data_IF_337895094803
#
_entry.id   IF_337895094803
#
_cell.length_a   1.000
_cell.length_b   1.000
_cell.length_c   1.000
_cell.angle_alpha   90.00
_cell.angle_beta   90.00
_cell.angle_gamma   90.00
#
_symmetry.space_group_name_H-M   'P 1'
#
loop_
_entity.id
_entity.type
_entity.pdbx_description
1 polymer ?
#
# COMPACT_ATOMS: atom_id res chain seq x y z
N UNK A 1 -18.99 -26.35 -23.69
CA UNK A 1 -20.02 -24.74 -23.02
C UNK A 1 -19.05 -24.38 -21.91
N UNK A 2 -18.23 -24.15 -22.56
CA UNK A 2 -16.79 -23.15 -22.57
C UNK A 2 -17.19 -21.16 -22.18
N UNK A 3 -16.77 -20.81 -21.65
CA UNK A 3 -16.98 -19.07 -21.37
C UNK A 3 -17.85 -18.44 -22.43
N UNK A 4 -18.70 -18.86 -20.89
CA UNK A 4 -19.23 -17.62 -20.04
C UNK A 4 -18.40 -16.29 -19.43
N UNK A 5 -17.62 -15.14 -20.13
CA UNK A 5 -17.07 -14.43 -19.43
C UNK A 5 -17.04 -13.99 -18.39
N UNK A 6 -16.18 -14.17 -17.52
CA UNK A 6 -16.66 -13.93 -15.55
C UNK A 6 -16.71 -12.68 -16.16
N UNK A 7 -18.23 -12.33 -15.92
CA UNK A 7 -18.63 -10.41 -15.50
C UNK A 7 -17.94 -10.16 -14.58
N UNK A 8 -17.27 -10.69 -13.25
CA UNK A 8 -17.49 -10.47 -12.15
C UNK A 8 -15.39 -10.67 -11.89
N UNK A 9 -15.05 -10.36 -11.19
CA UNK A 9 -13.92 -10.90 -11.02
C UNK A 9 -13.33 -11.78 -9.57
N UNK A 10 -14.21 -11.37 -8.02
CA UNK A 10 -14.02 -12.47 -7.15
C UNK A 10 -15.46 -12.21 -6.32
N UNK A 11 -16.45 -13.54 -6.39
CA UNK A 11 -17.50 -13.07 -6.25
C UNK A 11 -17.33 -13.76 -4.46
N UNK A 12 -17.73 -13.53 -3.30
CA UNK A 12 -18.09 -14.31 -2.30
C UNK A 12 -18.69 -15.68 -2.10
N UNK A 13 -18.33 -16.69 -1.62
CA UNK A 13 -18.55 -18.51 -2.10
C UNK A 13 -19.54 -18.29 -1.42
N UNK A 14 -19.53 -17.51 -0.25
CA UNK A 14 -20.62 -18.02 0.62
C UNK A 14 -22.28 -17.87 0.33
N UNK A 15 -22.23 -16.71 -0.51
CA UNK A 15 -23.52 -15.95 -0.71
C UNK A 15 -24.22 -16.85 -1.54
N UNK A 16 -23.68 -17.63 -2.68
CA UNK A 16 -24.42 -18.58 -3.56
C UNK A 16 -24.81 -19.74 -2.48
N UNK A 17 -24.88 -20.13 -0.99
CA UNK A 17 -25.69 -21.11 -0.33
C UNK A 17 -26.79 -20.77 0.55
N UNK A 18 -27.08 -19.47 0.24
CA UNK A 18 -27.81 -18.84 0.93
C UNK A 18 -29.59 -18.99 -0.04
N UNK A 19 -30.30 -19.65 1.02
CA UNK A 19 -31.69 -19.86 0.53
C UNK A 19 -32.52 -18.48 -0.71
N UNK A 20 -32.14 -17.48 -0.95
CA UNK A 20 -32.63 -15.99 -1.35
C UNK A 20 -31.13 -15.94 -2.03
N UNK A 21 -30.46 -16.27 -3.09
CA UNK A 21 -29.44 -16.00 -3.56
C UNK A 21 -30.20 -15.42 -4.94
N UNK A 22 -30.95 -15.94 -5.66
CA UNK A 22 -31.44 -15.19 -7.01
C UNK A 22 -31.91 -13.35 -6.17
N UNK A 23 -32.31 -13.02 -5.43
CA UNK A 23 -32.78 -12.03 -4.99
C UNK A 23 -31.63 -10.87 -4.83
N UNK A 24 -30.37 -12.34 -3.99
CA UNK A 24 -29.25 -11.36 -3.58
C UNK A 24 -28.37 -10.83 -5.00
N UNK A 25 -28.45 -11.48 -6.24
CA UNK A 25 -28.20 -11.06 -7.22
C UNK A 25 -28.41 -9.90 -7.73
N UNK A 26 -29.39 -9.42 -7.70
CA UNK A 26 -30.28 -8.00 -8.14
C UNK A 26 -30.28 -7.43 -6.78
N UNK A 27 -30.47 -7.18 -6.16
CA UNK A 27 -29.94 -6.47 -4.93
C UNK A 27 -28.33 -6.11 -5.19
N UNK A 28 -27.54 -6.59 -5.34
CA UNK A 28 -26.05 -6.47 -5.80
C UNK A 28 -25.77 -5.85 -6.88
N UNK A 29 -27.23 -6.11 -7.66
CA UNK A 29 -26.63 -4.90 -9.35
C UNK A 29 -27.26 -3.62 -8.97
N UNK A 30 -28.42 -3.63 -7.97
CA UNK A 30 -28.85 -2.36 -8.10
C UNK A 30 -28.25 -1.73 -7.12
N UNK A 31 -27.14 -1.92 -5.74
CA UNK A 31 -26.70 -1.55 -4.91
C UNK A 31 -25.53 -0.77 -5.60
N UNK A 32 -24.82 -1.70 -6.36
CA UNK A 32 -23.70 -1.46 -7.56
C UNK A 32 -23.97 0.45 -8.61
N UNK A 33 -25.37 0.12 -8.53
CA UNK A 33 -25.62 1.40 -9.32
C UNK A 33 -25.64 2.18 -9.04
N UNK A 34 -26.01 2.40 -7.60
CA UNK A 34 -26.18 3.29 -6.67
C UNK A 34 -25.07 3.81 -6.34
N UNK A 35 -24.22 2.98 -5.87
CA UNK A 35 -22.76 3.39 -5.25
C UNK A 35 -21.91 4.15 -6.45
N UNK A 36 -21.89 3.70 -7.65
CA UNK A 36 -21.21 4.41 -8.25
C UNK A 36 -21.84 5.75 -8.90
N UNK A 37 -23.61 6.12 -9.07
CA UNK A 37 -24.22 7.23 -9.22
C UNK A 37 -24.11 7.88 -8.09
N UNK A 38 -23.95 8.08 -6.73
CA UNK A 38 -23.53 8.23 -5.21
C UNK A 38 -22.03 8.94 -5.39
N UNK A 39 -21.32 7.83 -5.59
CA UNK A 39 -19.90 8.68 -5.43
C UNK A 39 -19.72 9.77 -6.76
N UNK A 40 -20.32 9.18 -7.88
CA UNK A 40 -20.05 9.93 -8.96
C UNK A 40 -20.92 11.78 -8.63
N UNK A 41 -22.11 11.67 -8.14
CA UNK A 41 -22.49 13.07 -7.92
C UNK A 41 -22.22 12.94 -6.70
N UNK A 42 -21.69 13.35 -5.53
CA UNK A 42 -20.97 13.10 -4.48
C UNK A 42 -19.33 14.38 -4.55
N UNK A 43 -18.72 13.51 -5.39
CA UNK A 43 -17.36 14.03 -5.88
C UNK A 43 -17.53 15.72 -6.90
N UNK A 44 -18.60 15.14 -7.93
CA UNK A 44 -19.26 16.65 -8.71
C UNK A 44 -19.47 17.53 -7.89
N UNK A 45 -20.54 17.42 -7.48
CA UNK A 45 -21.36 18.55 -6.31
C UNK A 45 -20.47 19.17 -5.09
N UNK A 46 -19.25 18.32 -4.89
CA UNK A 46 -18.05 18.41 -3.85
C UNK A 46 -18.54 18.09 -2.48
N UNK A 47 -19.28 17.25 -2.47
CA UNK A 47 -20.14 17.23 -1.13
C UNK A 47 -19.35 16.47 -0.29
N UNK A 48 -18.51 16.58 0.36
CA UNK A 48 -17.72 15.76 1.36
C UNK A 48 -18.44 14.71 2.78
N UNK A 49 -19.60 15.56 3.47
CA UNK A 49 -20.25 15.42 4.43
C UNK A 49 -21.94 16.05 3.84
N UNK A 50 -22.68 15.19 4.06
CA UNK A 50 -22.93 13.26 4.11
C UNK A 50 -23.23 12.95 3.00
N UNK A 51 -23.01 13.34 1.95
CA UNK A 51 -22.77 12.23 0.73
C UNK A 51 -21.44 11.59 0.18
N UNK A 52 -20.18 11.94 0.27
CA UNK A 52 -19.00 11.12 -0.41
C UNK A 52 -18.54 10.13 0.88
N UNK A 53 -18.84 10.27 2.15
CA UNK A 53 -18.09 9.78 3.71
C UNK A 53 -19.56 8.35 3.13
N UNK A 54 -20.55 8.46 2.89
CA UNK A 54 -21.63 7.67 2.85
C UNK A 54 -21.60 6.49 1.56
N UNK A 55 -21.70 7.14 0.49
CA UNK A 55 -21.14 6.47 -0.42
C UNK A 55 -19.87 5.31 -0.75
N UNK A 56 -19.14 6.48 0.20
CA UNK A 56 -17.46 4.94 -0.05
C UNK A 56 -17.34 4.50 1.39
N UNK A 57 -18.65 4.45 2.46
CA UNK A 57 -18.63 3.32 3.04
C UNK A 57 -19.44 2.10 2.82
N UNK A 58 -20.66 2.47 2.15
CA UNK A 58 -21.28 1.86 1.26
C UNK A 58 -20.63 1.12 0.49
N UNK A 59 -19.50 1.33 -0.69
CA UNK A 59 -18.67 0.52 -1.30
C UNK A 59 -18.03 -0.33 -0.45
N UNK A 60 -17.69 -0.17 0.60
CA UNK A 60 -17.10 -1.08 1.85
C UNK A 60 -17.32 -2.05 1.76
N UNK A 61 -19.07 -1.52 2.53
CA UNK A 61 -19.85 -3.25 2.60
C UNK A 61 -20.30 -3.54 1.54
N UNK A 62 -20.15 -3.19 0.47
CA UNK A 62 -20.54 -4.11 -0.81
C UNK A 62 -19.32 -4.66 -1.24
N UNK A 63 -17.88 -4.55 -0.92
CA UNK A 63 -16.98 -5.21 -0.90
C UNK A 63 -16.93 -6.92 -0.14
N UNK A 64 -17.27 -6.16 1.54
CA UNK A 64 -17.36 -6.94 2.60
C UNK A 64 -18.50 -8.39 2.18
N UNK A 65 -20.03 -7.77 1.74
CA UNK A 65 -20.46 -9.00 1.33
C UNK A 65 -20.33 -9.55 0.24
N UNK A 66 -20.80 -9.08 -0.89
CA UNK A 66 -20.48 -9.57 -2.43
C UNK A 66 -19.09 -10.12 -2.56
N UNK A 67 -17.84 -9.52 -1.75
CA UNK A 67 -16.96 -9.79 -2.34
C UNK A 67 -16.83 -8.59 -3.54
N UNK A 68 -15.67 -8.79 -4.81
CA UNK A 68 -15.47 -7.74 -5.94
C UNK A 68 -16.35 -8.21 -7.06
N UNK A 69 -17.57 -8.30 -6.92
CA UNK A 69 -18.92 -8.17 -7.79
C UNK A 69 -19.07 -7.07 -8.89
N UNK A 70 -17.56 -7.14 -9.34
CA UNK A 70 -17.86 -5.93 -10.15
C UNK A 70 -16.17 -6.04 -11.51
N UNK A 71 -16.55 -5.65 -12.39
CA UNK A 71 -15.94 -5.13 -13.71
C UNK A 71 -14.35 -4.91 -12.83
N UNK A 72 -13.29 -5.58 -13.90
CA UNK A 72 -11.86 -4.61 -13.83
C UNK A 72 -11.96 -3.46 -13.91
N UNK A 73 -12.55 -2.93 -14.94
CA UNK A 73 -12.19 -1.64 -15.24
C UNK A 73 -12.79 -0.89 -14.28
N UNK A 74 -14.06 -1.21 -13.67
CA UNK A 74 -14.86 -0.42 -12.35
C UNK A 74 -13.79 -0.31 -11.22
N UNK A 75 -13.11 -1.50 -10.88
CA UNK A 75 -12.30 -1.87 -9.85
C UNK A 75 -10.94 -0.75 -9.65
N UNK A 76 -10.53 -0.64 -11.15
CA UNK A 76 -9.05 0.18 -11.40
C UNK A 76 -9.84 1.80 -11.47
N UNK A 77 -11.43 1.76 -11.75
CA UNK A 77 -12.26 3.26 -11.52
C UNK A 77 -12.49 3.78 -9.70
N UNK A 78 -12.47 2.99 -8.88
CA UNK A 78 -12.83 2.80 -7.59
C UNK A 78 -11.18 2.70 -6.83
N UNK A 79 -10.41 1.97 -7.36
CA UNK A 79 -8.80 2.58 -6.75
C UNK A 79 -8.78 3.96 -7.38
N UNK A 80 -8.61 4.18 -8.26
CA UNK A 80 -8.31 5.80 -9.00
C UNK A 80 -9.22 7.09 -7.85
N UNK A 81 -10.16 6.28 -7.92
CA UNK A 81 -10.98 7.64 -7.30
C UNK A 81 -10.79 8.07 -5.73
N UNK A 82 -10.65 6.77 -5.29
CA UNK A 82 -10.63 6.85 -3.95
C UNK A 82 -8.80 7.08 -3.55
N UNK A 83 -8.42 6.82 -4.38
CA UNK A 83 -6.40 7.49 -4.62
C UNK A 83 -6.98 9.11 -4.54
N UNK A 84 -7.16 9.39 -5.50
CA UNK A 84 -7.28 10.97 -6.00
C UNK A 84 -8.00 11.54 -4.55
N UNK A 85 -8.96 11.06 -3.76
CA UNK A 85 -9.23 11.40 -2.74
C UNK A 85 -8.43 11.74 -1.15
N UNK A 86 -7.88 10.48 -1.49
CA UNK A 86 -7.00 10.57 -0.55
C UNK A 86 -5.61 11.32 -0.08
N UNK A 87 -5.44 11.96 -1.52
CA UNK A 87 -4.15 12.73 -2.07
C UNK A 87 -5.16 14.16 -2.21
N UNK A 88 -5.77 14.62 -2.31
CA UNK A 88 -6.44 15.78 -2.22
C UNK A 88 -5.85 16.73 -1.37
N UNK A 89 -5.01 17.86 -1.86
CA UNK A 89 -4.55 18.55 -0.68
C UNK A 89 -6.10 19.26 -0.05
N UNK A 90 -6.12 19.85 1.38
CA UNK A 90 -6.94 19.86 2.64
C UNK A 90 -8.50 18.96 2.45
N UNK A 91 -8.30 17.84 1.95
CA UNK A 91 -9.52 16.98 2.60
C UNK A 91 -9.29 16.73 4.12
N UNK A 92 -10.00 16.42 4.84
CA UNK A 92 -10.14 16.09 6.55
C UNK A 92 -9.44 15.03 7.05
N UNK A 93 -8.75 14.98 7.54
CA UNK A 93 -8.10 14.08 7.77
C UNK A 93 -8.63 12.27 8.31
N UNK A 94 -10.08 12.65 8.79
CA UNK A 94 -10.65 11.46 9.35
C UNK A 94 -11.62 10.94 8.23
N UNK A 95 -11.46 11.51 6.86
CA UNK A 95 -12.15 10.88 5.61
C UNK A 95 -11.47 10.54 5.11
N UNK A 96 -9.87 11.18 5.34
CA UNK A 96 -8.58 10.57 4.91
C UNK A 96 -8.08 8.89 5.35
N UNK A 97 -8.61 8.97 6.67
CA UNK A 97 -8.38 7.89 7.44
C UNK A 97 -9.16 6.62 7.15
N UNK A 98 -10.62 7.44 6.51
CA UNK A 98 -11.37 6.33 6.21
C UNK A 98 -11.37 5.77 4.67
N UNK A 99 -11.02 6.96 3.86
CA UNK A 99 -10.96 6.49 2.49
C UNK A 99 -9.60 5.64 2.47
N UNK A 100 -8.45 5.80 3.42
CA UNK A 100 -7.61 5.08 3.36
C UNK A 100 -7.27 3.61 3.72
N UNK A 101 -8.16 3.02 4.63
CA UNK A 101 -9.32 2.10 5.04
C UNK A 101 -9.93 0.94 3.87
N UNK A 102 -10.87 2.14 3.34
CA UNK A 102 -11.19 1.41 2.14
C UNK A 102 -10.65 1.01 0.86
N UNK A 103 -9.68 1.85 0.63
CA UNK A 103 -8.19 1.68 -0.59
C UNK A 103 -7.49 0.22 -0.39
N UNK A 104 -7.41 0.21 1.24
CA UNK A 104 -6.69 -1.04 1.54
C UNK A 104 -7.51 -2.17 1.23
N UNK A 105 -8.87 -2.18 1.68
CA UNK A 105 -9.41 -3.06 1.31
C UNK A 105 -9.73 -3.94 -0.30
N UNK A 106 -10.18 -2.48 -1.17
CA UNK A 106 -9.78 -2.64 -2.34
C UNK A 106 -8.33 -3.56 -3.13
N UNK A 107 -7.36 -2.86 -2.44
CA UNK A 107 -6.16 -3.70 -2.82
C UNK A 107 -5.50 -4.54 -2.08
N UNK A 108 -6.53 -5.41 -1.19
CA UNK A 108 -6.26 -6.58 -0.17
C UNK A 108 -5.83 -7.88 -1.44
N UNK A 109 -6.61 -7.76 -2.20
CA UNK A 109 -6.23 -9.16 -3.58
C UNK A 109 -5.32 -8.92 -4.52
N UNK A 110 -4.44 -9.15 -4.35
CA UNK A 110 -2.91 -8.77 -5.33
C UNK A 110 -3.30 -9.46 -6.72
N UNK A 111 -3.64 -10.58 -6.41
CA UNK A 111 -4.14 -11.39 -7.79
C UNK A 111 -5.09 -10.40 -8.82
N UNK A 112 -6.22 -9.70 -8.37
CA UNK A 112 -7.25 -8.96 -9.29
C UNK A 112 -6.48 -8.00 -9.92
N UNK A 113 -5.76 -7.42 -9.76
CA UNK A 113 -4.67 -6.17 -10.53
C UNK A 113 -3.43 -6.22 -10.63
N UNK A 114 -3.05 -6.59 -12.31
CA UNK A 114 -1.68 -6.21 -12.19
C UNK A 114 -1.23 -4.90 -12.45
N UNK A 115 -0.34 -4.26 -12.03
CA UNK A 115 1.12 -3.31 -12.60
C UNK A 115 0.41 -2.38 -13.82
N UNK A 116 0.15 -3.82 -14.85
CA UNK A 116 -0.25 -2.91 -16.05
C UNK A 116 -1.93 -2.43 -16.47
N UNK A 117 -2.49 -2.65 -15.09
CA UNK A 117 -4.27 -2.21 -15.35
C UNK A 117 -3.83 -0.89 -14.72
N UNK A 118 -3.26 -0.67 -13.32
CA UNK A 118 -3.28 0.08 -12.30
C UNK A 118 -1.82 0.60 -12.21
N UNK A 119 -1.35 1.88 -12.28
CA UNK A 119 -0.37 2.75 -11.81
C UNK A 119 -0.63 3.92 -11.12
N UNK A 120 0.17 3.93 -9.61
CA UNK A 120 -0.15 4.47 -8.35
C UNK A 120 0.96 5.61 -8.05
N UNK A 121 0.88 6.57 -8.25
CA UNK A 121 1.82 7.58 -8.48
C UNK A 121 2.53 7.71 -6.62
N UNK A 122 3.98 7.32 -6.12
CA UNK A 122 4.00 7.34 -4.99
C UNK A 122 4.42 8.44 -4.09
N UNK A 123 4.78 9.72 -4.95
CA UNK A 123 4.80 10.75 -4.20
C UNK A 123 4.01 12.08 -3.65
N UNK A 124 2.55 11.56 -4.20
CA UNK A 124 1.35 12.27 -3.23
C UNK A 124 1.65 11.49 -1.71
N UNK A 125 1.52 9.73 -2.18
CA UNK A 125 1.42 9.57 -0.50
C UNK A 125 2.82 9.58 0.47
N UNK A 126 3.60 9.86 -0.44
CA UNK A 126 4.84 9.97 0.79
C UNK A 126 4.36 11.86 1.25
N UNK A 127 3.96 12.83 0.57
CA UNK A 127 3.91 13.82 0.76
C UNK A 127 2.31 14.23 1.94
N UNK A 128 2.12 13.22 1.75
CA UNK A 128 1.11 12.50 2.66
C UNK A 128 1.28 11.85 4.23
N UNK A 129 2.09 10.92 3.71
CA UNK A 129 3.04 10.41 4.86
C UNK A 129 3.62 11.23 5.79
N UNK A 130 4.32 12.22 5.00
CA UNK A 130 5.35 13.14 5.47
C UNK A 130 4.55 14.06 6.42
N UNK A 131 3.44 14.49 5.76
CA UNK A 131 2.75 15.51 6.62
C UNK A 131 2.09 15.10 7.64
N UNK A 132 1.75 13.71 7.96
CA UNK A 132 0.73 13.13 9.17
C UNK A 132 2.11 12.33 9.64
N UNK A 133 3.06 11.71 9.97
CA UNK A 133 4.35 11.22 10.21
C UNK A 133 5.47 12.41 11.05
N UNK A 134 6.09 12.99 10.06
CA UNK A 134 7.07 14.36 10.56
C UNK A 134 6.81 15.73 10.62
N UNK A 135 5.71 16.20 10.13
CA UNK A 135 4.94 17.40 10.47
C UNK A 135 4.58 17.25 12.04
N UNK A 136 5.33 18.04 12.64
CA UNK A 136 4.97 17.67 13.98
C UNK A 136 3.42 18.67 14.21
N UNK A 137 2.48 18.28 13.88
CA UNK A 137 0.90 19.23 14.32
C UNK A 137 0.55 18.59 15.25
N UNK A 138 0.77 17.30 15.92
CA UNK A 138 0.16 17.42 17.06
C UNK A 138 1.03 17.68 18.29
N UNK A 139 2.36 17.76 18.13
CA UNK A 139 3.32 18.60 19.25
C UNK A 139 3.43 19.88 19.06
N UNK A 140 3.10 20.53 17.90
CA UNK A 140 2.82 22.08 18.32
C UNK A 140 1.37 22.44 18.56
N UNK A 141 0.38 21.34 18.74
CA UNK A 141 -1.33 21.51 18.87
C UNK A 141 -1.97 22.35 18.40
N UNK A 142 -1.42 22.07 16.53
CA UNK A 142 -2.08 22.68 15.27
C UNK A 142 -3.54 21.70 14.74
N UNK A 143 -3.65 20.24 15.29
CA UNK A 143 -4.25 19.23 14.74
C UNK A 143 -4.22 18.19 15.87
N UNK A 144 -5.59 18.06 16.05
CA UNK A 144 -6.06 16.77 16.95
C UNK A 144 -6.32 15.43 15.89
N UNK A 145 -5.36 14.66 15.02
CA UNK A 145 -5.18 13.31 14.40
C UNK A 145 -5.88 12.67 15.51
N UNK A 146 -6.84 11.96 14.50
CA UNK A 146 -7.63 10.60 14.66
C UNK A 146 -6.22 9.66 14.90
N UNK A 147 -6.98 8.71 15.75
CA UNK A 147 -5.99 7.52 16.09
C UNK A 147 -5.47 6.92 14.99
N UNK A 148 -4.64 6.29 15.15
CA UNK A 148 -4.26 5.20 13.64
C UNK A 148 -4.34 5.54 12.29
N UNK A 149 -4.22 7.00 12.74
CA UNK A 149 -4.16 7.67 11.00
C UNK A 149 -3.12 7.11 10.05
N UNK A 150 -1.81 7.26 11.10
CA UNK A 150 -0.43 7.14 10.41
C UNK A 150 -0.31 5.58 10.04
N UNK A 151 -0.87 4.71 11.23
CA UNK A 151 -0.69 3.20 10.22
C UNK A 151 -1.62 3.04 9.31
N UNK A 152 -2.85 3.67 9.37
CA UNK A 152 -3.91 3.24 8.06
C UNK A 152 -3.61 3.73 6.89
N UNK A 153 -2.34 4.72 6.59
CA UNK A 153 -1.40 5.23 5.92
C UNK A 153 -0.06 4.56 5.14
N UNK A 154 0.76 3.91 6.23
CA UNK A 154 1.36 3.07 6.13
C UNK A 154 1.28 1.65 5.76
N UNK A 155 -0.44 1.08 6.18
CA UNK A 155 -0.78 -0.23 5.50
C UNK A 155 -1.59 -0.02 4.13
N UNK A 156 -1.46 1.54 3.99
CA UNK A 156 -2.50 1.62 2.43
C UNK A 156 -0.83 1.58 1.43
N UNK A 157 0.29 2.87 2.11
CA UNK A 157 1.48 2.85 1.00
C UNK A 157 2.10 0.78 0.89
N UNK A 158 2.29 0.37 2.27
CA UNK A 158 2.55 -0.84 2.12
C UNK A 158 1.88 -1.96 0.80
N UNK A 159 0.63 -1.76 0.45
CA UNK A 159 0.03 -2.11 -0.68
C UNK A 159 -0.22 -2.00 -1.48
N UNK A 160 0.07 -0.39 -1.94
CA UNK A 160 0.05 0.62 -2.82
C UNK A 160 1.18 0.86 -3.98
N UNK A 161 2.29 0.20 -3.48
CA UNK A 161 3.40 -0.11 -3.38
C UNK A 161 3.88 -1.10 -4.48
N UNK A 162 3.07 -2.14 -4.41
CA UNK A 162 3.07 -3.22 -5.76
C UNK A 162 2.65 -2.70 -6.96
N UNK A 163 2.13 -1.36 -7.23
CA UNK A 163 1.63 -0.67 -8.29
C UNK A 163 2.21 0.76 -8.87
N UNK A 164 3.04 0.94 -7.91
CA UNK A 164 4.19 1.76 -8.31
C UNK A 164 4.59 1.50 -9.83
N UNK A 165 4.88 2.72 -10.03
CA UNK A 165 5.72 3.10 -11.48
C UNK A 165 6.92 2.03 -11.65
N UNK A 166 7.53 1.95 -12.48
CA UNK A 166 9.25 1.30 -12.62
C UNK A 166 9.80 1.53 -12.20
N UNK A 167 10.31 3.45 -12.58
CA UNK A 167 10.77 4.70 -12.33
C UNK A 167 11.06 4.98 -10.59
N UNK A 168 9.95 4.63 -9.82
CA UNK A 168 9.60 4.92 -8.90
C UNK A 168 11.13 4.58 -7.59
N UNK A 169 11.51 3.06 -8.01
CA UNK A 169 12.78 2.69 -7.27
C UNK A 169 13.89 3.68 -7.50
N UNK A 170 14.01 4.17 -8.67
CA UNK A 170 15.00 4.94 -8.78
C UNK A 170 14.81 6.44 -8.19
N UNK A 171 13.45 7.08 -8.32
CA UNK A 171 13.38 8.31 -7.73
C UNK A 171 13.61 8.56 -6.28
N UNK A 172 12.61 7.39 -5.86
CA UNK A 172 12.98 6.92 -4.27
C UNK A 172 14.53 6.92 -3.47
N UNK A 173 15.00 6.29 -4.28
CA UNK A 173 16.73 6.25 -3.87
C UNK A 173 17.24 7.39 -3.88
N UNK A 174 16.99 7.76 -5.06
CA UNK A 174 18.03 9.39 -5.53
C UNK A 174 17.38 10.33 -4.48
N UNK A 175 15.98 10.56 -3.63
CA UNK A 175 15.55 11.51 -2.56
C UNK A 175 16.39 11.30 -1.40
N UNK A 176 16.03 9.57 -1.04
CA UNK A 176 17.18 8.91 0.11
C UNK A 176 18.05 9.16 0.46
N UNK A 177 18.97 8.17 -0.81
CA UNK A 177 20.30 8.49 -0.43
C UNK A 177 21.20 9.20 0.11
N UNK A 178 20.67 10.97 -0.05
CA UNK A 178 21.42 11.82 0.92
C UNK A 178 21.29 12.12 2.28
N UNK A 179 19.98 11.67 2.81
CA UNK A 179 19.60 11.53 3.33
C UNK A 179 19.86 10.49 4.75
N UNK A 180 20.57 8.92 4.18
CA UNK A 180 21.39 8.47 5.10
C UNK A 180 22.51 8.61 5.63
N UNK A 181 22.96 9.83 6.26
CA UNK A 181 24.38 10.18 6.54
C UNK A 181 24.09 9.57 8.06
N UNK A 182 24.82 9.05 8.82
CA UNK A 182 24.35 8.26 9.88
C UNK A 182 24.44 9.31 10.92
N UNK A 183 25.11 10.74 10.85
CA UNK A 183 25.56 11.72 11.90
C UNK A 183 24.19 12.82 11.99
N UNK A 184 23.32 12.64 11.11
CA UNK A 184 21.93 13.60 11.22
C UNK A 184 20.52 12.61 11.18
N UNK A 185 20.10 12.94 12.69
CA UNK A 185 18.44 12.77 12.74
C UNK A 185 17.77 12.17 11.55
N UNK A 186 17.87 12.55 10.33
CA UNK A 186 17.47 12.43 8.70
C UNK A 186 17.63 11.07 8.83
N UNK A 187 18.68 10.29 9.42
CA UNK A 187 18.66 8.82 8.55
C UNK A 187 17.69 8.01 9.12
N UNK A 188 17.41 7.99 9.64
CA UNK A 188 16.08 7.02 10.37
C UNK A 188 15.32 7.04 9.73
N UNK A 189 14.73 8.41 9.33
CA UNK A 189 13.58 9.13 8.83
C UNK A 189 13.62 8.31 7.43
N UNK A 190 14.66 8.08 6.54
CA UNK A 190 15.32 7.71 5.22
C UNK A 190 14.95 6.05 5.54
N UNK A 191 15.95 5.29 6.53
CA UNK A 191 15.50 4.00 6.23
C UNK A 191 14.00 3.58 6.51
N UNK A 192 13.01 4.10 7.27
CA UNK A 192 11.80 4.11 7.59
C UNK A 192 11.09 4.26 6.34
N UNK A 193 11.36 5.78 5.70
CA UNK A 193 10.87 5.65 4.23
C UNK A 193 11.15 4.67 3.18
N UNK A 194 12.84 4.35 3.41
CA UNK A 194 12.74 3.44 2.05
C UNK A 194 12.18 1.91 2.39
N UNK A 195 12.50 1.35 3.82
CA UNK A 195 11.66 0.16 4.50
C UNK A 195 10.11 0.13 3.64
N UNK A 196 9.10 1.18 4.01
CA UNK A 196 7.69 1.83 3.48
C UNK A 196 7.41 1.82 1.85
N UNK A 197 8.55 2.30 1.54
CA UNK A 197 8.03 2.83 0.06
C UNK A 197 8.80 1.58 -1.09
N UNK A 198 9.73 1.32 -1.02
CA UNK A 198 10.61 0.43 -1.87
C UNK A 198 9.67 -0.68 -2.71
N UNK A 199 9.72 -0.44 -3.86
CA UNK A 199 9.12 -1.60 -4.23
C UNK A 199 9.97 -2.86 -4.45
N UNK A 200 9.71 -4.09 -4.03
CA UNK A 200 10.39 -5.18 -3.94
C UNK A 200 9.32 -6.56 -5.05
N UNK A 201 8.50 -6.37 -5.51
CA UNK A 201 7.95 -7.25 -6.38
C UNK A 201 7.92 -6.49 -7.74
N UNK A 202 8.80 -7.02 -8.62
CA UNK A 202 8.69 -6.86 -10.38
C UNK A 202 8.64 -8.07 -10.67
N UNK A 203 8.13 -8.41 -11.97
CA UNK A 203 7.17 -9.69 -12.65
C UNK A 203 9.18 -10.69 -13.03
N UNK A 204 9.95 -9.96 -13.35
CA UNK A 204 10.90 -10.67 -13.86
C UNK A 204 12.58 -9.88 -13.46
N UNK A 205 13.49 -11.19 -13.48
CA UNK A 205 14.87 -10.38 -13.05
C UNK A 205 15.65 -9.83 -13.94
N UNK A 206 15.33 -9.19 -14.99
CA UNK A 206 15.89 -8.30 -15.93
C UNK A 206 15.11 -6.90 -15.85
N UNK A 207 13.97 -6.81 -14.88
CA UNK A 207 13.50 -5.80 -14.32
C UNK A 207 13.74 -5.55 -13.24
N UNK A 208 14.36 -6.49 -12.32
CA UNK A 208 15.01 -6.15 -11.03
C UNK A 208 16.82 -5.69 -11.34
N UNK A 209 17.26 -6.01 -12.28
CA UNK A 209 18.65 -5.66 -12.62
C UNK A 209 18.72 -3.95 -13.03
N UNK A 210 17.54 -3.54 -13.68
CA UNK A 210 16.93 -2.24 -14.28
C UNK A 210 15.96 -1.29 -12.91
N UNK A 211 15.84 -1.43 -12.74
CA UNK A 211 14.67 -0.96 -11.93
C UNK A 211 14.33 -1.62 -10.40
N UNK A 212 14.73 -2.47 -10.20
CA UNK A 212 14.25 -3.03 -8.93
C UNK A 212 15.43 -3.48 -7.92
N UNK A 213 15.52 -4.55 -7.23
CA UNK A 213 16.72 -4.60 -6.05
C UNK A 213 17.88 -4.70 -6.43
N UNK A 214 18.32 -4.78 -7.44
CA UNK A 214 19.83 -4.69 -7.74
C UNK A 214 20.10 -3.36 -7.81
N UNK A 215 19.47 -2.56 -7.46
CA UNK A 215 20.08 -1.06 -7.62
C UNK A 215 20.42 -0.81 -6.61
N UNK A 216 20.40 -1.64 -5.42
CA UNK A 216 20.13 -0.94 -3.83
C UNK A 216 20.92 -2.17 -3.14
N UNK A 217 20.54 -3.35 -3.43
CA UNK A 217 20.97 -4.72 -2.25
C UNK A 217 22.33 -4.92 -1.94
N UNK A 218 23.05 -4.38 -2.87
CA UNK A 218 24.61 -4.51 -2.68
C UNK A 218 24.71 -3.34 -1.31
N UNK A 219 24.49 -2.34 -2.14
CA UNK A 219 24.73 -1.42 -1.02
C UNK A 219 24.37 -1.35 0.09
N UNK A 220 23.09 -1.64 0.60
CA UNK A 220 22.46 -1.31 1.81
C UNK A 220 22.99 -2.99 2.36
N UNK A 221 23.37 -3.73 2.17
CA UNK A 221 23.47 -5.48 2.79
C UNK A 221 25.35 -4.63 3.13
N UNK A 222 26.46 -4.04 2.23
CA UNK A 222 27.38 -3.79 3.08
C UNK A 222 26.84 -2.53 4.40
N UNK A 223 26.21 -1.99 4.20
CA UNK A 223 25.74 -1.06 5.77
C UNK A 223 25.18 -1.70 6.53
N UNK A 224 24.83 -2.53 6.40
CA UNK A 224 24.14 -3.83 7.69
C UNK A 224 24.75 -4.78 7.86
N UNK A 225 25.42 -5.69 7.69
CA UNK A 225 26.47 -6.33 7.63
C UNK A 225 27.84 -5.49 8.17
N UNK A 226 28.39 -4.85 7.92
CA UNK A 226 29.27 -3.62 8.41
C UNK A 226 29.45 -3.67 9.35
N UNK A 227 27.70 -3.26 10.13
CA UNK A 227 28.05 -2.41 11.45
C UNK A 227 28.11 -3.86 12.54
N UNK A 228 29.00 -3.27 13.14
CA UNK A 228 28.67 -4.51 14.55
C UNK A 228 28.13 -4.54 15.80
N UNK A 229 27.48 -3.11 15.92
CA UNK A 229 26.74 -2.48 16.71
C UNK A 229 24.53 -2.81 15.85
N UNK A 230 23.69 -2.95 16.89
CA UNK A 230 22.71 -2.96 15.85
C UNK A 230 22.11 -1.76 16.12
N UNK A 231 22.28 -0.99 15.12
CA UNK A 231 21.82 0.72 15.11
C UNK A 231 20.00 0.68 15.46
N UNK A 232 19.56 1.83 15.97
CA UNK A 232 17.86 1.83 15.47
C UNK A 232 17.20 1.72 14.39
N UNK A 233 17.92 2.07 13.10
CA UNK A 233 17.48 1.41 11.60
C UNK A 233 17.29 0.21 11.35
N UNK A 234 18.18 -0.64 11.98
CA UNK A 234 18.38 -2.41 12.18
C UNK A 234 16.82 -2.88 11.97
N UNK A 235 15.68 -2.80 12.49
CA UNK A 235 14.49 -3.14 12.26
C UNK A 235 13.57 -3.09 10.83
N UNK A 236 14.16 -1.57 10.62
CA UNK A 236 12.98 -1.25 8.99
C UNK A 236 14.09 -1.64 8.15
N UNK A 237 15.17 -2.71 8.34
CA UNK A 237 15.77 -3.02 7.16
C UNK A 237 15.76 -4.21 7.70
N UNK A 238 15.90 -5.26 8.53
CA UNK A 238 15.85 -6.60 8.32
C UNK A 238 14.00 -7.10 7.82
N UNK A 239 13.18 -6.14 8.14
CA UNK A 239 11.23 -6.43 7.51
C UNK A 239 11.83 -5.91 5.80
N UNK A 240 12.75 -4.82 5.38
CA UNK A 240 12.67 -4.69 4.08
C UNK A 240 13.26 -6.07 3.62
N UNK A 241 14.53 -6.61 4.04
CA UNK A 241 15.23 -7.82 3.67
C UNK A 241 14.09 -9.11 3.88
N UNK A 242 13.51 -9.33 4.71
CA UNK A 242 12.62 -10.21 4.76
C UNK A 242 11.51 -10.44 3.75
N UNK A 243 11.47 -9.04 3.75
CA UNK A 243 9.78 -8.86 2.54
C UNK A 243 10.34 -9.14 1.21
N UNK A 244 12.07 -8.68 0.86
CA UNK A 244 12.51 -8.96 -0.44
C UNK A 244 12.63 -10.60 -0.65
N UNK A 245 13.46 -11.27 0.16
CA UNK A 245 13.20 -12.23 0.05
C UNK A 245 12.60 -13.32 -0.34
N UNK A 246 11.65 -12.93 0.58
CA UNK A 246 10.14 -13.34 0.69
C UNK A 246 9.06 -13.32 -0.49
N UNK A 247 9.31 -12.24 -0.97
CA UNK A 247 8.53 -11.98 -2.22
C UNK A 247 9.84 -12.36 -3.66
N UNK A 248 10.79 -13.02 -3.46
CA UNK A 248 11.67 -12.98 -4.91
C UNK A 248 12.78 -13.90 -4.21
N UNK A 249 11.87 -15.46 -4.44
CA UNK A 249 12.85 -16.40 -3.80
C UNK A 249 13.52 -17.04 -4.91
N UNK A 250 14.45 -17.45 -4.78
CA UNK A 250 15.27 -17.84 -6.15
C UNK A 250 16.34 -16.92 -6.70
N UNK A 251 16.09 -15.47 -6.61
CA UNK A 251 16.92 -14.57 -7.00
C UNK A 251 18.01 -13.55 -6.37
N UNK A 252 17.61 -14.13 -4.82
CA UNK A 252 18.58 -12.86 -3.90
C UNK A 252 19.65 -14.33 -3.29
N UNK A 253 21.22 -14.51 -3.34
CA UNK A 253 22.28 -14.98 -2.90
C UNK A 253 21.92 -14.38 -1.83
N UNK A 254 21.97 -15.10 -0.25
CA UNK A 254 22.20 -14.36 0.77
C UNK A 254 23.23 -15.39 1.58
N UNK A 255 23.40 -16.21 1.07
CA UNK A 255 24.49 -17.09 1.35
C UNK A 255 25.96 -16.70 2.10
N UNK A 256 26.63 -15.74 1.63
CA UNK A 256 27.51 -14.50 2.18
C UNK A 256 27.78 -13.95 3.10
N UNK A 257 25.75 -13.65 3.86
CA UNK A 257 25.48 -12.75 4.96
C UNK A 257 24.88 -13.78 6.26
N UNK A 258 24.78 -15.06 5.86
CA UNK A 258 23.74 -16.31 6.53
C UNK A 258 24.82 -16.26 8.15
N UNK A 259 25.66 -16.38 8.02
CA UNK A 259 26.51 -16.70 9.76
C UNK A 259 26.40 -15.16 10.63
N UNK A 260 26.24 -13.98 9.19
CA UNK A 260 25.41 -12.78 10.36
C UNK A 260 24.25 -12.25 10.56
N UNK A 261 23.27 -12.61 9.79
CA UNK A 261 22.30 -12.77 10.00
C UNK A 261 21.82 -14.01 11.38
N UNK A 262 22.50 -14.84 11.08
CA UNK A 262 21.95 -15.78 12.48
C UNK A 262 22.39 -15.54 13.38
N UNK A 263 23.68 -14.81 13.52
CA UNK A 263 24.21 -14.32 14.89
C UNK A 263 23.94 -13.19 14.91
N UNK A 264 23.00 -12.40 14.15
CA UNK A 264 22.51 -11.12 14.82
C UNK A 264 21.00 -11.56 15.60
N UNK A 265 20.26 -12.35 14.71
CA UNK A 265 19.02 -13.10 15.44
C UNK A 265 19.05 -13.64 16.82
N UNK A 266 20.48 -14.06 16.94
CA UNK A 266 20.44 -15.14 18.20
C UNK A 266 21.01 -13.85 19.28
N UNK A 267 21.45 -13.04 19.39
CA UNK A 267 22.20 -12.04 20.06
C UNK A 267 20.84 -11.68 20.95
N UNK A 268 19.49 -11.23 20.62
CA UNK A 268 18.31 -10.84 21.64
C UNK A 268 17.55 -11.79 22.05
N UNK A 269 18.01 -13.20 21.63
CA UNK A 269 17.41 -14.48 22.43
C UNK A 269 18.39 -14.76 23.73
N UNK A 270 19.80 -14.15 23.85
CA UNK A 270 20.28 -14.69 24.67
C UNK A 270 20.50 -14.01 25.96
N UNK A 271 19.41 -13.11 25.81
CA UNK A 271 19.38 -11.85 26.95
C UNK A 271 18.03 -12.43 27.55
#
# INVERSE_FOLDING_TARGET
MEEESKKYQKLNSYVKFLPYYDDIEKEADWQLRDIKSGLAYSILWREQRPALIHWACELDRYVHLYGFRFSKEDHVLFVKTMYELIVMPGMELRLVKTFSLILNNLLKKISLLSRDDLVVPWRPLYDLYYFVAYKSLEEEGLFMLPSDLCKSIENLIARARNYFPKESTREILTEFRPLMCIWDASYLRAWNCLNLFLPTRLSSLQEHESHGFKLWIDELSSAIFGSKNEPPWAPSVYDLLARLVFENVGYVDLEPYMDEIFTKILRPLEK
#
